data_IF_460961019723
#
_entry.id   IF_460961019723
#
_cell.length_a   1.000
_cell.length_b   1.000
_cell.length_c   1.000
_cell.angle_alpha   90.00
_cell.angle_beta   90.00
_cell.angle_gamma   90.00
#
_symmetry.space_group_name_H-M   'P 1'
#
loop_
_entity.id
_entity.type
_entity.pdbx_description
1 polymer ?
#
# COMPACT_ATOMS: atom_id res chain seq x y z
N UNK A 1 3.30 -29.39 -2.31
CA UNK A 1 2.37 -28.84 -1.45
C UNK A 1 2.09 -29.60 -0.16
N UNK A 2 1.78 -28.12 0.84
CA UNK A 2 1.88 -28.61 1.85
C UNK A 2 0.30 -29.88 2.88
N UNK A 3 1.20 -30.77 3.74
CA UNK A 3 0.67 -31.56 4.44
C UNK A 3 -0.99 -31.89 4.43
N UNK A 4 -1.06 -30.17 5.08
CA UNK A 4 -2.94 -29.86 5.03
C UNK A 4 -3.88 -30.29 3.78
N UNK A 5 -2.97 -29.94 2.87
CA UNK A 5 -3.78 -29.56 1.43
C UNK A 5 -3.49 -31.28 1.15
N UNK A 6 -2.73 -31.86 1.10
CA UNK A 6 -2.49 -33.52 0.35
C UNK A 6 -3.47 -34.37 1.61
N UNK A 7 -3.54 -33.87 2.77
CA UNK A 7 -4.61 -34.80 3.67
C UNK A 7 -6.65 -34.17 3.29
N UNK A 8 -6.37 -32.91 2.53
CA UNK A 8 -8.17 -32.73 2.78
C UNK A 8 -8.20 -33.38 1.14
N UNK A 9 -6.75 -33.68 0.18
CA UNK A 9 -7.59 -34.25 -1.67
C UNK A 9 -7.39 -35.59 -1.32
N UNK A 10 -6.93 -35.88 -0.58
CA UNK A 10 -6.91 -37.46 -0.61
C UNK A 10 -8.20 -37.95 0.61
N UNK A 11 -8.56 -37.18 1.20
CA UNK A 11 -9.48 -37.56 2.33
C UNK A 11 -10.99 -37.39 1.19
N UNK A 12 -11.24 -36.50 0.36
CA UNK A 12 -12.12 -36.25 -0.81
C UNK A 12 -12.14 -37.38 -1.69
N UNK A 13 -10.95 -37.98 -2.25
CA UNK A 13 -10.51 -39.10 -3.39
C UNK A 13 -10.99 -39.98 -2.40
N UNK A 14 -10.70 -40.77 -1.50
CA UNK A 14 -11.21 -41.15 -0.50
C UNK A 14 -12.66 -41.87 -0.53
N UNK A 15 -13.43 -40.46 -0.56
CA UNK A 15 -15.05 -41.42 -0.57
C UNK A 15 -15.43 -40.58 -1.85
N UNK A 16 -14.58 -40.73 -2.57
CA UNK A 16 -15.25 -40.99 -4.34
C UNK A 16 -15.63 -39.45 -4.63
N UNK A 17 -14.55 -37.83 -4.33
CA UNK A 17 -14.58 -36.87 -5.25
C UNK A 17 -13.44 -36.64 -5.55
N UNK A 18 -13.47 -35.86 -6.74
CA UNK A 18 -12.28 -35.54 -7.37
C UNK A 18 -12.01 -34.16 -6.58
N UNK A 19 -10.95 -33.73 -6.60
CA UNK A 19 -9.78 -32.46 -5.61
C UNK A 19 -8.67 -31.99 -6.37
N UNK A 20 -8.48 -31.15 -6.19
CA UNK A 20 -7.59 -30.06 -7.13
C UNK A 20 -7.03 -29.07 -5.88
N UNK A 21 -5.57 -28.92 -5.84
CA UNK A 21 -5.19 -27.55 -5.90
C UNK A 21 -5.12 -26.73 -7.09
N UNK A 22 -5.87 -25.27 -6.89
CA UNK A 22 -5.96 -24.65 -7.90
C UNK A 22 -5.76 -23.53 -7.94
N UNK A 23 -5.53 -22.76 -9.10
CA UNK A 23 -5.65 -20.88 -8.88
C UNK A 23 -4.33 -20.15 -8.45
N UNK A 24 -3.80 -19.24 -7.82
CA UNK A 24 -2.58 -18.46 -7.54
C UNK A 24 -1.96 -19.89 -7.47
N UNK A 25 -1.95 -20.71 -6.37
CA UNK A 25 -1.04 -21.83 -5.62
C UNK A 25 -0.42 -22.91 -6.94
N UNK A 26 -0.84 -22.94 -7.55
CA UNK A 26 -0.66 -23.81 -9.00
C UNK A 26 0.61 -22.46 -9.80
N UNK A 27 0.13 -21.73 -9.88
CA UNK A 27 0.87 -20.65 -10.77
C UNK A 27 1.92 -20.48 -10.17
N UNK A 28 2.20 -19.83 -8.49
CA UNK A 28 3.01 -19.66 -7.88
C UNK A 28 4.21 -20.38 -7.55
N UNK A 29 3.51 -21.87 -7.40
CA UNK A 29 4.30 -23.06 -6.99
C UNK A 29 5.06 -23.18 -8.83
N UNK A 30 4.60 -23.07 -9.98
CA UNK A 30 5.31 -23.28 -10.93
C UNK A 30 6.35 -22.13 -11.07
N UNK A 31 6.14 -20.49 -10.43
CA UNK A 31 7.14 -19.63 -10.86
C UNK A 31 7.96 -19.53 -9.48
N UNK A 32 8.37 -20.72 -8.79
CA UNK A 32 8.96 -20.60 -7.41
C UNK A 32 8.83 -19.47 -6.88
N UNK A 33 7.40 -19.07 -6.29
CA UNK A 33 7.29 -18.05 -5.67
C UNK A 33 6.41 -18.21 -4.49
N UNK A 34 6.73 -17.29 -3.37
CA UNK A 34 5.70 -18.11 -1.98
C UNK A 34 4.06 -18.00 -2.48
N UNK A 35 4.09 -19.26 -1.70
CA UNK A 35 2.51 -19.26 -2.03
C UNK A 35 1.61 -18.50 -0.56
N UNK A 36 0.63 -18.41 -0.23
CA UNK A 36 -0.10 -17.79 1.25
C UNK A 36 -1.41 -18.36 1.27
N UNK A 37 -1.93 -18.70 0.04
CA UNK A 37 -3.18 -19.21 0.09
C UNK A 37 -3.24 -20.22 -0.48
N UNK A 38 -3.81 -21.57 -0.02
CA UNK A 38 -3.98 -22.48 -1.12
C UNK A 38 -5.60 -22.68 -0.95
N UNK A 39 -6.02 -22.34 -2.09
CA UNK A 39 -6.96 -23.17 -3.03
C UNK A 39 -7.40 -24.66 -3.17
N UNK A 40 -8.42 -24.99 -2.91
CA UNK A 40 -8.97 -26.35 -3.54
C UNK A 40 -10.32 -26.52 -4.26
N UNK A 41 -10.33 -27.32 -5.11
CA UNK A 41 -11.74 -27.13 -6.02
C UNK A 41 -11.55 -28.43 -6.02
N UNK A 42 -13.11 -28.79 -5.79
CA UNK A 42 -13.74 -30.51 -5.88
C UNK A 42 -15.01 -30.71 -6.33
N UNK A 43 -15.26 -31.73 -6.93
CA UNK A 43 -16.44 -32.16 -7.91
C UNK A 43 -17.49 -32.65 -6.21
N UNK A 44 -17.39 -32.35 -5.23
CA UNK A 44 -18.18 -32.79 -4.29
C UNK A 44 -19.29 -31.21 -3.48
N UNK A 45 -20.42 -31.42 -3.46
CA UNK A 45 -21.29 -30.20 -3.32
C UNK A 45 -20.78 -29.77 -1.65
N UNK A 46 -21.54 -28.86 -1.59
CA UNK A 46 -20.97 -28.31 0.10
C UNK A 46 -21.95 -29.02 0.66
N UNK A 47 -22.88 -29.50 0.38
CA UNK A 47 -23.23 -30.95 1.56
C UNK A 47 -22.82 -32.04 1.69
N UNK A 48 -21.91 -32.85 0.49
CA UNK A 48 -21.44 -33.79 0.77
C UNK A 48 -19.80 -33.19 1.30
N UNK A 49 -19.37 -32.43 1.16
CA UNK A 49 -18.24 -31.51 2.23
C UNK A 49 -18.38 -31.80 3.45
N UNK A 50 -19.59 -31.23 3.59
CA UNK A 50 -19.67 -31.36 5.17
C UNK A 50 -19.78 -32.38 5.45
N UNK A 51 -20.84 -33.50 5.04
CA UNK A 51 -20.56 -35.06 5.62
C UNK A 51 -18.93 -35.92 5.68
N UNK A 52 -18.28 -35.58 4.53
CA UNK A 52 -17.01 -35.87 4.67
C UNK A 52 -16.05 -35.67 6.08
N UNK A 53 -16.00 -34.02 5.93
CA UNK A 53 -15.15 -33.29 7.03
C UNK A 53 -15.89 -32.75 8.51
N UNK A 54 -17.00 -33.74 8.77
CA UNK A 54 -17.98 -33.70 9.69
C UNK A 54 -17.17 -33.86 11.59
N UNK A 55 -16.47 -34.46 11.12
CA UNK A 55 -15.07 -34.96 12.19
C UNK A 55 -13.82 -33.90 12.29
N UNK A 56 -14.18 -32.56 11.58
CA UNK A 56 -13.14 -31.93 11.27
C UNK A 56 -13.84 -29.98 11.32
N UNK A 57 -13.20 -29.55 12.06
CA UNK A 57 -13.56 -27.73 12.32
C UNK A 57 -13.86 -27.05 11.14
N UNK A 58 -15.13 -27.19 10.37
CA UNK A 58 -15.77 -26.57 9.60
C UNK A 58 -15.97 -24.73 9.68
N UNK A 59 -15.68 -23.83 8.95
CA UNK A 59 -16.14 -22.81 8.97
C UNK A 59 -16.96 -22.67 7.86
N UNK A 60 -18.26 -21.91 7.79
CA UNK A 60 -19.13 -22.07 7.16
C UNK A 60 -19.37 -20.62 5.92
N UNK A 61 -18.62 -19.93 5.74
CA UNK A 61 -18.21 -18.92 5.07
C UNK A 61 -18.28 -19.16 3.60
N UNK A 62 -19.58 -18.61 2.75
CA UNK A 62 -19.41 -18.25 0.95
C UNK A 62 -20.07 -20.09 0.84
N UNK A 63 -21.06 -20.88 2.03
CA UNK A 63 -21.85 -21.71 1.56
C UNK A 63 -23.09 -21.35 0.09
N UNK A 64 -23.36 -20.37 -0.13
CA UNK A 64 -23.97 -19.92 -1.21
C UNK A 64 -23.35 -19.98 -2.76
N UNK A 65 -22.21 -19.80 -2.58
CA UNK A 65 -20.95 -19.47 -3.68
C UNK A 65 -20.20 -21.33 -3.73
N UNK A 66 -20.90 -22.11 -2.74
CA UNK A 66 -20.41 -23.49 -2.97
C UNK A 66 -18.92 -23.58 -2.30
N UNK A 67 -18.20 -22.63 -1.38
CA UNK A 67 -17.03 -22.32 -0.94
C UNK A 67 -17.65 -22.90 0.70
N UNK A 68 -16.38 -24.00 1.53
CA UNK A 68 -16.20 -24.11 2.54
C UNK A 68 -14.78 -23.86 3.19
N UNK A 69 -14.13 -23.64 4.44
CA UNK A 69 -13.44 -23.43 4.98
C UNK A 69 -13.01 -24.41 6.17
N UNK A 70 -12.17 -25.66 5.46
CA UNK A 70 -11.26 -25.96 6.78
C UNK A 70 -10.24 -26.16 7.52
N UNK A 71 -10.21 -26.52 8.78
CA UNK A 71 -8.97 -26.11 9.78
C UNK A 71 -8.62 -27.53 9.97
N UNK A 72 -6.91 -27.93 9.11
CA UNK A 72 -6.41 -28.89 9.47
C UNK A 72 -5.17 -28.33 10.07
N UNK A 73 -4.54 -29.04 11.27
CA UNK A 73 -4.04 -28.81 12.45
C UNK A 73 -3.53 -27.16 12.90
N UNK A 74 -4.94 -26.45 12.71
CA UNK A 74 -5.01 -24.92 13.05
C UNK A 74 -4.66 -23.75 12.01
N UNK A 75 -4.36 -24.18 10.79
CA UNK A 75 -4.42 -23.47 9.53
C UNK A 75 -5.91 -24.04 8.60
N UNK A 76 -6.33 -22.52 8.12
CA UNK A 76 -7.41 -22.99 7.32
C UNK A 76 -7.34 -23.34 5.90
N UNK A 77 -8.15 -23.84 5.07
CA UNK A 77 -8.14 -24.19 4.01
C UNK A 77 -9.63 -24.22 3.12
N UNK A 78 -9.51 -23.47 2.10
CA UNK A 78 -10.43 -23.04 1.19
C UNK A 78 -10.99 -24.04 0.25
N UNK A 79 -12.12 -25.00 0.28
CA UNK A 79 -12.44 -25.98 -0.46
C UNK A 79 -13.95 -25.38 -1.25
N UNK A 80 -13.72 -25.17 -2.48
CA UNK A 80 -15.02 -24.82 -3.48
C UNK A 80 -15.28 -26.10 -4.30
N UNK A 81 -16.91 -25.95 -4.30
CA UNK A 81 -17.30 -27.67 -5.28
C UNK A 81 -17.12 -26.74 -6.71
N UNK A 82 -16.84 -27.28 -7.47
CA UNK A 82 -16.88 -26.75 -9.14
C UNK A 82 -18.14 -26.52 -9.41
N UNK A 83 -18.13 -25.37 -10.27
CA UNK A 83 -19.54 -24.33 -10.20
C UNK A 83 -19.10 -23.87 -11.99
N UNK A 84 -20.46 -23.96 -12.49
CA UNK A 84 -20.53 -22.92 -14.04
C UNK A 84 -21.57 -21.38 -13.28
N UNK A 85 -21.19 -20.48 -13.29
CA UNK A 85 -21.48 -19.55 -13.18
C UNK A 85 -22.62 -18.46 -14.24
N UNK A 86 -23.58 -18.86 -13.68
CA UNK A 86 -24.54 -17.76 -14.65
C UNK A 86 -24.56 -16.76 -15.19
N UNK A 87 -25.69 -15.73 -16.17
CA UNK A 87 -25.52 -14.51 -15.90
C UNK A 87 -25.01 -13.79 -15.43
N UNK A 88 -24.56 -12.22 -15.56
CA UNK A 88 -23.85 -11.44 -14.66
C UNK A 88 -25.27 -10.15 -15.02
N UNK A 89 -25.85 -10.43 -13.91
CA UNK A 89 -26.62 -8.55 -14.31
C UNK A 89 -26.15 -7.30 -13.78
N UNK A 90 -25.06 -7.50 -12.59
CA UNK A 90 -24.65 -6.69 -12.13
C UNK A 90 -23.29 -6.27 -12.32
N UNK A 91 -22.65 -7.08 -13.16
CA UNK A 91 -20.74 -7.01 -13.72
C UNK A 91 -20.21 -7.76 -12.77
N UNK A 92 -20.89 -8.16 -11.63
CA UNK A 92 -20.12 -8.87 -10.85
C UNK A 92 -20.31 -10.16 -10.02
N UNK A 93 -21.89 -10.33 -9.61
CA UNK A 93 -21.80 -11.49 -9.30
C UNK A 93 -22.43 -12.64 -10.07
N UNK A 94 -22.59 -14.00 -10.35
CA UNK A 94 -23.35 -14.75 -10.99
C UNK A 94 -25.02 -14.89 -10.45
N UNK A 95 -25.67 -14.59 -11.25
CA UNK A 95 -27.34 -14.52 -10.51
C UNK A 95 -27.49 -16.12 -10.08
N UNK A 96 -26.89 -16.76 -10.93
CA UNK A 96 -27.03 -18.11 -10.30
C UNK A 96 -26.43 -18.81 -10.09
N UNK A 97 -25.39 -19.38 -9.26
CA UNK A 97 -24.16 -20.69 -9.24
C UNK A 97 -24.82 -22.03 -9.27
N UNK A 98 -24.22 -22.50 -10.75
CA UNK A 98 -24.65 -24.01 -10.84
C UNK A 98 -23.58 -25.18 -10.54
N UNK A 99 -23.57 -26.08 -9.63
CA UNK A 99 -22.87 -27.17 -9.31
C UNK A 99 -22.26 -28.14 -10.46
N UNK A 100 -21.23 -28.53 -10.73
CA UNK A 100 -21.11 -29.48 -11.80
C UNK A 100 -19.95 -30.17 -11.19
N UNK A 101 -20.05 -31.14 -12.04
CA UNK A 101 -18.83 -32.38 -11.67
C UNK A 101 -17.96 -32.58 -12.53
N UNK A 102 -17.35 -31.26 -13.71
CA UNK A 102 -16.25 -31.11 -14.32
C UNK A 102 -15.17 -30.16 -13.94
N UNK A 103 -14.24 -30.53 -14.01
CA UNK A 103 -13.07 -29.55 -13.62
C UNK A 103 -13.05 -28.12 -14.29
N UNK A 104 -13.09 -28.94 -15.97
CA UNK A 104 -13.00 -28.02 -16.73
C UNK A 104 -14.10 -26.60 -17.65
N UNK A 105 -14.96 -27.18 -16.70
CA UNK A 105 -16.01 -25.96 -17.01
C UNK A 105 -15.54 -24.84 -15.58
N UNK A 106 -15.31 -25.45 -14.53
CA UNK A 106 -14.97 -24.85 -13.35
C UNK A 106 -13.66 -23.77 -13.72
N UNK A 107 -12.52 -24.42 -14.53
CA UNK A 107 -11.55 -23.85 -14.31
C UNK A 107 -11.49 -22.52 -15.85
N UNK A 108 -12.93 -22.95 -16.90
CA UNK A 108 -13.22 -22.25 -17.76
C UNK A 108 -13.94 -20.70 -17.56
N UNK A 109 -14.28 -20.98 -16.16
CA UNK A 109 -14.79 -19.39 -15.44
C UNK A 109 -13.70 -18.31 -15.48
N UNK A 110 -12.99 -19.11 -14.93
CA UNK A 110 -11.75 -18.04 -13.84
C UNK A 110 -11.55 -16.79 -15.17
N UNK A 111 -10.63 -15.85 -14.39
CA UNK A 111 -10.25 -14.80 -14.73
C UNK A 111 -9.11 -14.82 -16.12
N UNK A 112 -8.00 -15.57 -15.87
CA UNK A 112 -6.92 -16.03 -16.54
C UNK A 112 -6.08 -17.18 -16.99
N UNK A 113 -5.96 -17.91 -17.87
CA UNK A 113 -5.25 -18.80 -18.49
C UNK A 113 -3.77 -19.20 -17.11
N UNK A 114 -3.46 -18.41 -17.16
CA UNK A 114 -2.13 -18.92 -15.66
C UNK A 114 -2.78 -18.73 -14.03
N UNK A 115 -4.05 -18.84 -14.11
CA UNK A 115 -5.13 -18.69 -12.83
C UNK A 115 -6.04 -20.31 -12.96
N UNK A 116 -5.92 -20.51 -14.32
CA UNK A 116 -6.39 -21.80 -14.52
C UNK A 116 -6.39 -23.21 -14.93
N UNK A 117 -5.64 -23.46 -13.98
CA UNK A 117 -4.60 -24.70 -14.05
C UNK A 117 -5.27 -25.54 -12.48
N UNK A 118 -4.93 -26.64 -12.41
CA UNK A 118 -5.04 -26.93 -11.58
C UNK A 118 -4.28 -28.73 -11.14
N UNK A 119 -3.86 -29.08 -9.91
CA UNK A 119 -2.57 -29.74 -9.67
C UNK A 119 -3.20 -31.03 -8.47
N UNK A 120 -3.00 -32.11 -8.40
CA UNK A 120 -2.39 -32.58 -7.58
C UNK A 120 -1.86 -33.86 -7.60
N UNK A 121 -1.41 -34.77 -6.49
CA UNK A 121 -1.00 -35.51 -7.17
C UNK A 121 -0.47 -37.15 -7.77
N UNK A 122 -1.88 -37.39 -7.91
CA UNK A 122 -2.56 -38.80 -8.85
C UNK A 122 -2.22 -38.28 -10.23
N UNK A 123 -3.11 -37.44 -10.83
CA UNK A 123 -3.04 -37.06 -12.09
C UNK A 123 -2.27 -35.93 -12.72
N UNK A 124 -1.12 -35.35 -12.09
CA UNK A 124 -0.50 -34.00 -12.33
C UNK A 124 -1.01 -32.59 -12.57
N UNK A 125 -0.73 -32.00 -13.38
CA UNK A 125 -1.13 -31.04 -14.21
C UNK A 125 -2.00 -30.86 -14.49
N UNK A 126 -3.10 -30.51 -14.47
CA UNK A 126 -4.33 -30.28 -15.47
C UNK A 126 -4.14 -28.62 -15.90
N UNK A 127 -4.23 -28.63 -17.39
CA UNK A 127 -4.09 -27.13 -18.11
C UNK A 127 -4.69 -27.12 -19.34
N UNK A 128 -5.96 -26.76 -19.35
CA UNK A 128 -6.93 -27.04 -20.48
C UNK A 128 -6.86 -25.46 -20.91
N UNK A 129 -7.03 -24.51 -20.59
CA UNK A 129 -6.37 -23.44 -21.12
C UNK A 129 -5.07 -22.69 -21.47
N UNK A 130 -4.04 -23.44 -21.41
CA UNK A 130 -2.53 -23.35 -22.01
C UNK A 130 -1.48 -22.01 -20.97
N UNK A 131 -2.27 -22.30 -19.83
CA UNK A 131 -1.64 -21.21 -18.68
C UNK A 131 -0.30 -21.73 -18.53
N UNK A 132 0.91 -22.68 -18.58
CA UNK A 132 1.79 -23.50 -18.50
C UNK A 132 2.72 -22.40 -20.06
N UNK A 133 2.31 -22.45 -21.09
CA UNK A 133 2.60 -21.58 -22.43
C UNK A 133 2.55 -20.22 -21.74
N UNK A 134 1.39 -19.47 -21.26
CA UNK A 134 1.83 -18.39 -20.73
C UNK A 134 2.25 -17.96 -20.25
N UNK A 135 2.93 -18.36 -19.07
CA UNK A 135 3.76 -18.85 -17.86
C UNK A 135 4.97 -18.27 -18.22
N UNK A 136 5.08 -19.72 -19.63
CA UNK A 136 6.50 -19.11 -20.04
C UNK A 136 6.73 -17.99 -21.51
N UNK A 137 5.82 -17.77 -21.22
CA UNK A 137 5.81 -16.33 -22.42
C UNK A 137 5.41 -15.13 -21.81
N UNK A 138 5.58 -14.99 -20.17
CA UNK A 138 5.39 -14.19 -19.34
C UNK A 138 4.16 -13.23 -19.61
N UNK A 139 3.03 -14.30 -19.65
CA UNK A 139 1.79 -13.15 -20.68
C UNK A 139 0.06 -13.74 -19.45
N UNK A 140 0.16 -12.59 -19.75
CA UNK A 140 -1.43 -12.47 -18.90
C UNK A 140 -2.60 -12.41 -20.23
N UNK A 141 -3.19 -13.97 -20.24
CA UNK A 141 -4.37 -13.94 -20.70
C UNK A 141 -5.48 -14.34 -20.56
N UNK A 142 -6.63 -13.55 -20.92
CA UNK A 142 -7.99 -14.39 -20.15
C UNK A 142 -8.63 -16.00 -20.91
N UNK A 143 -9.15 -16.27 -20.09
CA UNK A 143 -9.73 -17.49 -20.37
C UNK A 143 -10.84 -17.27 -21.60
N UNK A 144 -10.66 -18.22 -22.72
CA UNK A 144 -11.63 -17.63 -23.45
C UNK A 144 -11.36 -16.11 -24.35
N UNK A 145 -13.08 -15.51 -24.24
CA UNK A 145 -13.32 -14.30 -24.77
C UNK A 145 -12.60 -13.07 -23.92
N UNK A 146 -11.41 -12.32 -23.47
CA UNK A 146 -11.96 -11.32 -22.84
C UNK A 146 -13.00 -10.38 -22.85
N UNK A 147 -13.78 -9.99 -23.99
CA UNK A 147 -14.88 -9.54 -23.69
C UNK A 147 -15.98 -10.10 -22.85
N UNK A 148 -16.28 -10.95 -22.93
CA UNK A 148 -17.08 -12.09 -22.24
C UNK A 148 -16.36 -12.20 -20.28
N UNK A 149 -15.14 -12.24 -20.05
CA UNK A 149 -14.59 -12.05 -19.10
C UNK A 149 -14.96 -10.64 -18.50
N UNK A 150 -14.45 -9.68 -18.89
CA UNK A 150 -14.22 -7.94 -18.53
C UNK A 150 -15.89 -7.81 -18.00
N UNK A 151 -16.99 -8.10 -18.79
CA UNK A 151 -18.48 -8.31 -19.39
C UNK A 151 -19.14 -8.80 -17.56
N UNK A 152 -18.63 -9.99 -17.49
CA UNK A 152 -18.82 -10.65 -15.99
C UNK A 152 -18.76 -10.42 -14.88
N UNK A 153 -17.46 -9.92 -15.00
CA UNK A 153 -16.95 -8.89 -13.85
C UNK A 153 -16.04 -7.93 -14.76
N UNK A 154 -16.02 -6.57 -14.34
CA UNK A 154 -15.37 -5.80 -14.86
C UNK A 154 -14.15 -5.51 -13.67
N UNK A 155 -14.03 -6.11 -12.36
CA UNK A 155 -12.84 -5.98 -11.98
C UNK A 155 -11.38 -6.84 -12.19
N UNK A 156 -11.88 -7.81 -13.12
CA UNK A 156 -10.55 -8.52 -13.84
C UNK A 156 -10.03 -7.51 -14.55
N UNK A 157 -10.34 -6.27 -15.17
CA UNK A 157 -9.53 -5.55 -15.58
C UNK A 157 -8.43 -4.93 -14.40
N UNK A 158 -8.78 -4.26 -13.68
CA UNK A 158 -7.82 -3.97 -12.90
C UNK A 158 -6.90 -5.15 -12.28
N UNK A 159 -7.29 -6.49 -12.23
CA UNK A 159 -6.95 -7.54 -11.50
C UNK A 159 -5.84 -8.24 -13.39
N UNK A 160 -6.01 -7.58 -14.30
CA UNK A 160 -5.51 -8.06 -15.68
C UNK A 160 -3.62 -7.14 -15.39
N UNK A 161 -3.80 -5.77 -15.11
CA UNK A 161 -2.93 -4.43 -14.60
C UNK A 161 -2.05 -5.25 -13.33
N UNK A 162 -2.95 -5.70 -11.96
CA UNK A 162 -2.25 -5.84 -11.23
C UNK A 162 -1.10 -7.62 -11.02
N UNK A 163 -1.91 -8.51 -11.83
CA UNK A 163 -0.93 -9.22 -12.27
C UNK A 163 -0.25 -9.16 -12.95
N UNK A 164 -0.13 -8.10 -14.38
CA UNK A 164 1.11 -7.93 -15.30
C UNK A 164 2.17 -7.49 -13.98
N UNK A 165 1.79 -6.43 -13.37
CA UNK A 165 2.55 -5.45 -12.62
C UNK A 165 2.94 -6.17 -12.10
N UNK A 166 2.71 -7.22 -10.47
CA UNK A 166 3.03 -8.33 -9.87
C UNK A 166 3.75 -9.09 -10.11
N UNK A 167 3.90 -9.96 -11.28
CA UNK A 167 4.29 -10.82 -11.77
C UNK A 167 5.28 -10.65 -13.28
N UNK A 168 5.76 -9.16 -13.30
CA UNK A 168 6.51 -8.32 -14.21
C UNK A 168 6.21 -9.56 -15.86
N UNK A 169 4.57 -9.26 -16.18
CA UNK A 169 4.37 -10.24 -16.97
C UNK A 169 3.76 -8.82 -17.61
N UNK A 170 3.28 -9.26 -19.46
CA UNK A 170 2.67 -8.01 -20.71
C UNK A 170 1.46 -8.92 -20.86
N UNK A 171 0.55 -7.88 -21.13
CA UNK A 171 -1.21 -8.39 -21.45
C UNK A 171 -0.70 -9.42 -23.02
N UNK A 172 -2.02 -10.24 -22.77
CA UNK A 172 -1.23 -10.63 -24.34
C UNK A 172 -2.37 -9.62 -25.26
N UNK A 173 -2.06 -9.25 -26.44
CA UNK A 173 -2.31 -8.29 -27.16
C UNK A 173 -4.31 -8.02 -27.11
N UNK A 174 -4.60 -9.22 -27.42
CA UNK A 174 -6.34 -8.94 -27.66
C UNK A 174 -7.16 -8.50 -26.40
N UNK A 175 -6.00 -9.41 -25.01
CA UNK A 175 -6.80 -8.69 -23.76
C UNK A 175 -6.53 -7.48 -23.48
N UNK A 176 -5.31 -6.93 -24.06
CA UNK A 176 -5.26 -5.79 -23.69
C UNK A 176 -5.64 -4.53 -24.41
N UNK A 177 -5.98 -4.97 -25.95
CA UNK A 177 -6.98 -4.06 -26.28
C UNK A 177 -8.85 -4.23 -26.14
N UNK A 178 -9.43 -5.19 -25.28
CA UNK A 178 -10.38 -5.07 -25.28
C UNK A 178 -10.19 -4.35 -23.65
N UNK A 179 -9.29 -4.19 -22.70
CA UNK A 179 -8.88 -3.82 -21.80
C UNK A 179 -9.69 -1.94 -22.23
N UNK A 180 -9.11 -1.52 -22.72
CA UNK A 180 -9.10 -0.33 -22.49
C UNK A 180 -9.98 -0.27 -23.65
N UNK A 181 -10.62 -0.80 -24.15
CA UNK A 181 -12.02 -1.01 -25.18
C UNK A 181 -13.25 -0.68 -23.92
N UNK A 182 -13.09 -1.67 -22.87
CA UNK A 182 -14.23 -1.86 -21.57
C UNK A 182 -13.92 -1.21 -20.33
N UNK A 183 -12.87 -0.46 -20.06
CA UNK A 183 -12.35 0.23 -18.64
C UNK A 183 -13.48 1.06 -18.11
N UNK A 184 -14.09 1.39 -18.69
CA UNK A 184 -15.13 2.31 -18.42
C UNK A 184 -16.65 1.42 -17.65
N UNK A 185 -16.71 -0.05 -17.43
CA UNK A 185 -17.34 -1.03 -17.01
C UNK A 185 -16.74 -0.78 -15.43
N UNK A 186 -15.85 -0.50 -14.87
CA UNK A 186 -15.59 -0.25 -13.51
C UNK A 186 -16.11 0.64 -12.75
N UNK A 187 -16.74 1.53 -13.54
CA UNK A 187 -17.90 2.62 -12.55
C UNK A 187 -19.03 1.96 -12.04
N UNK A 188 -19.06 0.43 -12.22
CA UNK A 188 -20.52 0.07 -11.81
C UNK A 188 -19.60 -0.88 -10.23
N UNK A 189 -18.21 -0.83 -10.64
CA UNK A 189 -17.30 -1.70 -9.47
C UNK A 189 -17.57 -0.49 -8.16
N UNK A 190 -17.36 -0.90 -7.18
CA UNK A 190 -17.71 -0.56 -5.64
C UNK A 190 -16.35 -0.14 -5.72
N UNK A 191 -16.25 0.84 -4.97
CA UNK A 191 -14.90 1.69 -4.47
C UNK A 191 -13.70 0.98 -4.10
N UNK A 192 -14.46 0.33 -2.90
CA UNK A 192 -13.66 -0.64 -2.40
C UNK A 192 -13.11 -1.70 -2.97
N UNK A 193 -13.49 -2.25 -3.62
CA UNK A 193 -12.74 -3.23 -4.83
C UNK A 193 -11.81 -2.94 -5.46
N UNK A 194 -11.73 -1.72 -6.18
CA UNK A 194 -11.12 -0.61 -6.91
C UNK A 194 -9.92 -0.57 -6.30
N UNK A 195 -10.47 0.44 -5.32
CA UNK A 195 -9.15 0.12 -4.52
C UNK A 195 -8.19 -0.88 -3.61
N UNK A 196 -8.86 -1.97 -3.48
CA UNK A 196 -7.95 -3.29 -3.20
C UNK A 196 -7.17 -3.45 -4.32
N UNK A 197 -7.65 -3.73 -5.38
CA UNK A 197 -6.47 -4.18 -6.30
C UNK A 197 -5.67 -2.88 -6.72
N UNK A 198 -5.95 -1.31 -6.62
CA UNK A 198 -5.29 -0.34 -6.81
C UNK A 198 -4.19 -0.20 -5.72
N UNK A 199 -4.21 -0.38 -4.30
CA UNK A 199 -3.12 -0.87 -3.72
C UNK A 199 -2.12 -2.00 -3.81
N UNK A 200 -2.86 -3.01 -4.54
CA UNK A 200 -1.74 -4.38 -4.87
C UNK A 200 -0.62 -3.73 -6.13
N UNK A 201 -1.15 -2.67 -6.94
CA UNK A 201 -0.98 -2.50 -8.58
C UNK A 201 0.33 -1.13 -7.48
N UNK A 202 0.09 -0.44 -6.62
CA UNK A 202 0.86 0.75 -6.13
C UNK A 202 2.00 0.07 -5.56
N UNK A 203 1.86 -1.25 -4.69
CA UNK A 203 2.65 -1.93 -3.70
C UNK A 203 3.74 -2.82 -4.86
N UNK A 204 3.64 -2.88 -6.02
CA UNK A 204 4.42 -3.56 -7.04
C UNK A 204 5.33 -2.92 -7.60
N UNK A 205 6.76 -3.82 -7.80
CA UNK A 205 8.01 -3.20 -8.58
C UNK A 205 7.57 -2.39 -10.08
N UNK A 206 6.86 -2.82 -10.60
CA UNK A 206 6.14 -2.21 -11.90
C UNK A 206 5.48 -1.29 -11.72
N UNK A 207 4.75 -0.37 -10.77
CA UNK A 207 3.85 0.52 -10.97
C UNK A 207 4.32 1.65 -11.57
N UNK A 208 5.41 1.82 -11.71
CA UNK A 208 5.86 2.90 -12.57
C UNK A 208 5.50 2.70 -14.57
N UNK A 209 5.53 1.35 -14.78
CA UNK A 209 5.23 0.89 -16.05
C UNK A 209 3.56 0.61 -16.18
N UNK A 210 2.70 0.02 -15.34
CA UNK A 210 1.43 0.28 -15.47
C UNK A 210 0.60 1.48 -14.90
N UNK A 211 1.31 2.76 -14.45
CA UNK A 211 1.02 4.39 -14.70
C UNK A 211 1.27 4.83 -16.14
N UNK A 212 2.09 4.10 -16.74
CA UNK A 212 2.28 4.61 -18.34
C UNK A 212 1.00 4.34 -19.25
N UNK A 213 1.02 3.10 -18.96
CA UNK A 213 0.08 1.83 -20.14
C UNK A 213 -1.05 2.15 -19.66
N UNK A 214 -1.52 2.18 -18.54
CA UNK A 214 -3.19 2.28 -17.89
C UNK A 214 -3.33 3.82 -17.08
N UNK A 215 -3.13 5.03 -17.61
CA UNK A 215 -3.03 6.23 -17.02
C UNK A 215 -4.63 6.36 -17.70
N UNK A 216 -5.16 5.96 -18.62
CA UNK A 216 -6.70 6.26 -18.97
C UNK A 216 -7.34 5.46 -17.81
N UNK A 217 -7.26 4.17 -17.44
CA UNK A 217 -7.94 3.27 -16.26
C UNK A 217 -7.61 4.02 -15.28
N UNK A 218 -6.17 4.45 -14.67
CA UNK A 218 -6.23 5.22 -13.39
C UNK A 218 -6.77 6.29 -13.58
N UNK A 219 -7.02 7.48 -14.29
CA UNK A 219 -7.54 8.40 -14.45
C UNK A 219 -9.40 8.23 -14.08
N UNK A 220 -9.60 7.11 -14.40
CA UNK A 220 -11.45 6.96 -14.05
C UNK A 220 -11.70 7.27 -13.09
N UNK A 221 -10.88 6.71 -11.82
CA UNK A 221 -10.90 6.41 -10.02
C UNK A 221 -10.19 7.86 -9.71
N UNK A 222 -9.24 8.28 -10.31
CA UNK A 222 -8.29 9.01 -9.99
C UNK A 222 -8.37 10.11 -11.12
N UNK A 223 -9.61 10.80 -11.62
CA UNK A 223 -9.50 12.15 -12.44
C UNK A 223 -8.59 13.12 -12.31
N UNK A 224 -7.95 13.90 -11.62
CA UNK A 224 -7.10 14.56 -10.88
C UNK A 224 -5.80 14.52 -11.76
N UNK A 225 -5.43 13.31 -11.99
CA UNK A 225 -4.22 13.25 -12.69
C UNK A 225 -4.10 13.43 -14.02
N UNK A 226 -5.28 14.15 -14.82
CA UNK A 226 -5.41 13.93 -15.87
C UNK A 226 -4.94 15.74 -15.90
N UNK A 227 -4.97 16.80 -15.18
CA UNK A 227 -4.08 17.74 -14.66
C UNK A 227 -2.73 17.76 -14.87
N UNK A 228 -2.44 16.79 -14.53
CA UNK A 228 -0.59 16.36 -14.59
C UNK A 228 -0.46 16.36 -15.87
N UNK A 229 -0.75 15.65 -17.02
CA UNK A 229 -0.60 15.22 -18.56
C UNK A 229 -0.33 16.32 -18.93
N UNK A 230 1.14 16.46 -19.89
CA UNK A 230 1.72 17.35 -20.62
C UNK A 230 2.00 18.72 -19.72
N UNK A 231 1.57 18.86 -18.24
CA UNK A 231 1.80 20.47 -17.43
C UNK A 231 2.82 20.64 -17.46
N UNK A 232 3.85 21.51 -17.96
CA UNK A 232 5.22 22.02 -17.97
C UNK A 232 5.62 22.51 -16.80
N UNK A 233 6.72 22.27 -16.03
CA UNK A 233 7.28 22.84 -14.71
C UNK A 233 7.56 24.07 -15.28
N UNK A 234 8.62 24.29 -16.04
CA UNK A 234 9.43 25.64 -16.68
C UNK A 234 10.27 25.89 -14.96
N UNK A 235 10.90 24.69 -15.03
CA UNK A 235 11.99 25.14 -13.83
C UNK A 235 12.92 24.42 -14.23
N UNK A 236 14.44 24.83 -14.13
CA UNK A 236 15.58 24.44 -14.55
C UNK A 236 15.84 22.69 -13.54
N UNK A 237 15.11 23.12 -12.52
CA UNK A 237 15.14 21.22 -11.68
C UNK A 237 14.55 20.60 -12.34
N UNK A 238 13.29 20.63 -13.19
CA UNK A 238 12.88 19.38 -14.12
C UNK A 238 12.63 19.59 -15.08
N UNK A 239 13.11 18.31 -15.75
CA UNK A 239 13.29 18.11 -17.07
C UNK A 239 12.28 17.19 -17.57
N UNK A 240 11.15 16.79 -17.05
CA UNK A 240 9.46 16.47 -16.92
C UNK A 240 8.32 17.07 -17.13
N UNK A 241 7.14 17.51 -17.49
CA UNK A 241 6.49 17.39 -16.99
C UNK A 241 5.68 16.85 -15.70
N UNK A 242 4.54 17.79 -14.99
CA UNK A 242 4.17 16.58 -13.55
C UNK A 242 4.21 15.29 -13.49
N UNK A 243 3.49 14.36 -14.84
CA UNK A 243 3.47 13.82 -15.04
C UNK A 243 4.28 12.28 -15.16
N UNK A 244 5.13 12.87 -16.03
CA UNK A 244 6.47 12.33 -16.79
C UNK A 244 7.34 12.09 -15.12
N UNK A 245 7.48 13.21 -14.52
CA UNK A 245 8.25 13.49 -13.41
C UNK A 245 7.85 12.36 -12.05
N UNK A 246 6.06 12.36 -11.99
CA UNK A 246 5.98 11.62 -10.85
C UNK A 246 6.20 9.91 -11.42
N UNK A 247 6.06 9.72 -12.93
CA UNK A 247 6.36 8.09 -13.29
C UNK A 247 8.08 8.02 -12.88
N UNK A 248 8.83 8.85 -13.05
CA UNK A 248 10.24 8.84 -12.45
C UNK A 248 10.54 8.71 -11.46
N UNK A 249 10.29 9.04 -10.40
CA UNK A 249 9.71 9.44 -9.20
C UNK A 249 9.25 7.85 -8.41
N UNK A 250 8.30 7.04 -9.05
CA UNK A 250 8.12 5.86 -8.62
C UNK A 250 9.08 4.53 -9.63
N UNK A 251 9.52 5.22 -10.42
CA UNK A 251 11.09 4.11 -11.20
C UNK A 251 11.79 4.24 -10.28
N UNK A 252 11.94 5.37 -9.65
CA UNK A 252 13.29 5.21 -8.91
C UNK A 252 12.96 4.54 -7.86
N UNK A 253 11.60 4.70 -7.40
CA UNK A 253 11.53 4.36 -5.56
C UNK A 253 11.65 2.54 -5.88
N UNK A 254 10.99 2.13 -7.48
CA UNK A 254 11.30 0.37 -7.45
C UNK A 254 12.43 0.04 -7.44
N UNK A 255 13.17 0.95 -8.14
CA UNK A 255 15.00 0.84 -8.25
C UNK A 255 15.45 0.27 -7.07
N UNK A 256 15.16 1.57 -6.17
CA UNK A 256 16.05 1.39 -4.75
C UNK A 256 15.59 -0.18 -3.89
N UNK A 257 14.38 0.02 -3.98
CA UNK A 257 13.83 -1.20 -3.25
C UNK A 257 14.02 -2.43 -3.83
N UNK A 258 14.30 -2.84 -5.29
CA UNK A 258 15.00 -3.94 -5.83
C UNK A 258 16.77 -4.12 -5.51
N UNK A 259 17.17 -3.03 -5.60
CA UNK A 259 19.01 -2.72 -5.11
C UNK A 259 19.03 -3.21 -3.61
N UNK A 260 18.14 -2.58 -2.48
CA UNK A 260 18.19 -3.16 -1.27
C UNK A 260 17.68 -4.30 -1.10
N UNK A 261 16.99 -5.23 -1.47
CA UNK A 261 15.90 -6.40 -1.45
C UNK A 261 14.82 -6.52 -0.85
N UNK A 262 14.39 -4.94 -0.44
CA UNK A 262 12.68 -4.50 0.13
C UNK A 262 12.04 -4.44 -0.43
N UNK A 263 10.96 -4.87 0.06
CA UNK A 263 9.20 -5.51 -0.47
C UNK A 263 8.90 -3.47 -0.75
N UNK A 264 8.20 -3.16 -1.69
CA UNK A 264 7.70 -2.06 -1.98
C UNK A 264 7.00 -1.55 -0.51
N UNK A 265 6.83 -0.35 -0.12
CA UNK A 265 5.85 -0.10 1.21
C UNK A 265 5.54 0.78 0.21
N UNK A 266 3.69 0.13 0.59
CA UNK A 266 2.81 1.25 0.12
C UNK A 266 2.24 2.47 0.48
N UNK A 267 2.47 2.69 1.55
CA UNK A 267 2.36 4.11 2.05
C UNK A 267 3.40 5.11 1.33
N UNK A 268 5.09 4.71 1.00
CA UNK A 268 5.32 5.34 0.58
C UNK A 268 5.23 5.40 -0.86
N UNK A 269 5.08 4.42 -2.07
CA UNK A 269 4.63 4.29 -3.10
C UNK A 269 3.39 5.11 -3.30
N UNK A 270 2.23 5.02 -2.51
CA UNK A 270 1.27 6.14 -2.92
C UNK A 270 2.03 7.68 -2.11
N UNK A 271 2.59 8.05 -1.52
CA UNK A 271 2.82 9.07 -1.22
C UNK A 271 4.11 9.73 -2.64
N UNK A 272 4.85 8.70 -2.93
CA UNK A 272 5.36 9.02 -4.44
C UNK A 272 4.31 9.36 -5.34
N UNK A 273 3.16 8.69 -5.72
CA UNK A 273 2.33 9.23 -6.50
C UNK A 273 1.81 10.19 -6.36
N UNK A 274 1.81 10.55 -4.96
CA UNK A 274 0.68 11.62 -5.04
C UNK A 274 1.20 13.40 -4.43
N UNK A 275 2.48 12.74 -4.33
CA UNK A 275 3.61 13.74 -4.08
C UNK A 275 2.92 15.87 -4.85
N UNK A 276 3.44 15.24 -6.08
CA UNK A 276 3.37 16.66 -7.05
C UNK A 276 1.69 16.95 -7.26
N UNK A 277 0.77 16.16 -7.27
CA UNK A 277 -0.66 16.19 -7.50
C UNK A 277 -1.49 17.24 -7.92
N UNK A 278 -0.80 18.29 -6.91
CA UNK A 278 -1.31 19.63 -6.66
C UNK A 278 -0.82 20.87 -7.67
N UNK A 279 0.51 20.82 -7.90
CA UNK A 279 1.45 21.17 -8.72
C UNK A 279 0.19 22.34 -10.05
N UNK A 280 -0.41 21.41 -10.47
CA UNK A 280 -1.22 22.25 -11.45
C UNK A 280 -1.85 23.45 -11.31
N UNK A 281 -2.93 23.28 -9.79
CA UNK A 281 -3.15 23.95 -9.19
C UNK A 281 -3.11 25.40 -8.32
N UNK A 282 -1.44 25.46 -8.04
CA UNK A 282 -0.79 26.41 -7.26
C UNK A 282 0.43 26.99 -7.82
N UNK A 283 0.70 26.91 -9.36
CA UNK A 283 1.48 27.38 -10.12
C UNK A 283 1.70 29.05 -9.80
N UNK A 284 3.02 29.80 -10.02
CA UNK A 284 3.09 31.07 -10.44
C UNK A 284 3.85 31.40 -11.63
N UNK A 285 3.73 31.86 -12.68
CA UNK A 285 4.74 32.07 -13.65
C UNK A 285 5.38 33.40 -13.21
N UNK A 286 7.07 33.47 -13.16
CA UNK A 286 7.35 34.64 -13.33
C UNK A 286 7.97 35.13 -14.70
N UNK A 287 8.13 36.72 -14.60
CA UNK A 287 8.74 37.20 -15.55
C UNK A 287 9.80 36.93 -16.53
N UNK A 288 10.67 36.26 -16.24
CA UNK A 288 11.42 35.59 -16.54
C UNK A 288 11.74 34.45 -16.87
N UNK A 289 9.92 34.00 -17.26
CA UNK A 289 9.14 32.76 -17.72
C UNK A 289 9.29 31.54 -16.67
N UNK A 290 10.73 31.63 -15.85
CA UNK A 290 10.63 30.39 -14.32
C UNK A 290 9.46 30.03 -13.56
N UNK A 291 8.70 28.80 -13.51
CA UNK A 291 7.28 28.52 -13.28
C UNK A 291 7.39 28.08 -11.50
N UNK A 292 6.58 28.35 -10.33
CA UNK A 292 7.13 28.12 -9.24
C UNK A 292 5.65 27.83 -8.87
N UNK A 293 5.92 26.63 -7.39
CA UNK A 293 4.94 25.57 -7.14
C UNK A 293 4.77 25.89 -5.66
N UNK A 294 4.16 27.64 -4.94
CA UNK A 294 4.39 27.65 -3.52
C UNK A 294 3.57 27.31 -3.07
N UNK A 295 3.58 26.44 -2.08
CA UNK A 295 2.46 25.65 -1.17
C UNK A 295 2.09 24.42 -1.80
N UNK A 296 2.61 23.56 -2.71
CA UNK A 296 2.40 22.52 -3.73
C UNK A 296 2.05 21.35 -2.64
N UNK A 297 3.00 20.71 -1.40
CA UNK A 297 3.23 20.10 -0.89
C UNK A 297 1.81 20.16 0.04
N UNK A 298 1.27 21.30 0.27
CA UNK A 298 0.17 21.61 1.33
C UNK A 298 -1.61 20.94 0.58
N UNK A 299 -1.26 21.97 -0.87
CA UNK A 299 -2.37 21.56 -2.01
C UNK A 299 -2.30 20.24 -2.07
N UNK A 300 -1.00 19.39 -3.11
CA UNK A 300 -1.50 18.34 -2.95
C UNK A 300 -1.71 16.99 -1.66
N UNK A 301 -1.54 17.35 -0.81
CA UNK A 301 -1.82 16.63 0.76
C UNK A 301 -3.27 17.33 0.80
N UNK A 302 -4.38 18.48 1.02
CA UNK A 302 -5.37 18.57 0.78
C UNK A 302 -5.93 17.62 -0.63
N UNK A 303 -5.37 17.58 -1.43
CA UNK A 303 -5.94 16.61 -2.91
C UNK A 303 -6.07 15.32 -2.17
N UNK A 304 -4.76 15.06 -1.90
CA UNK A 304 -4.50 13.53 -1.83
C UNK A 304 -5.47 12.95 -0.58
N UNK A 305 -6.07 13.64 0.44
CA UNK A 305 -6.62 13.58 1.61
C UNK A 305 -8.32 13.38 1.30
N UNK A 306 -8.61 14.32 0.20
CA UNK A 306 -10.05 14.14 -0.78
C UNK A 306 -10.13 12.70 -1.58
N UNK A 307 -9.00 12.28 -2.11
CA UNK A 307 -9.37 11.26 -3.48
C UNK A 307 -9.17 10.17 -2.83
N UNK A 308 -8.11 10.04 -1.39
CA UNK A 308 -8.32 8.30 -0.67
C UNK A 308 -9.38 8.44 0.44
N UNK A 309 -9.69 9.54 0.70
CA UNK A 309 -11.89 9.32 1.49
C UNK A 309 -12.27 8.73 0.09
N UNK A 310 -12.17 9.42 -0.75
CA UNK A 310 -13.29 8.53 -2.21
C UNK A 310 -12.92 7.56 -2.22
N UNK A 311 -12.25 6.92 -2.75
CA UNK A 311 -11.54 5.71 -3.08
C UNK A 311 -11.35 4.93 -1.00
N UNK A 312 -12.10 5.24 0.06
CA UNK A 312 -12.04 4.62 0.61
C UNK A 312 -11.16 3.67 1.57
N UNK A 313 -9.87 4.43 1.62
CA UNK A 313 -8.77 4.03 2.17
C UNK A 313 -8.91 4.10 3.53
N UNK A 314 -8.44 3.04 4.49
CA UNK A 314 -8.65 3.35 5.93
C UNK A 314 -7.74 4.27 6.78
N UNK A 315 -8.10 5.10 7.67
CA UNK A 315 -7.68 5.94 8.31
C UNK A 315 -6.21 6.21 8.08
N UNK A 316 -5.82 4.85 9.05
CA UNK A 316 -4.14 5.35 9.57
C UNK A 316 -3.31 5.15 7.89
N UNK A 317 -3.83 4.40 6.87
CA UNK A 317 -2.71 4.34 5.69
C UNK A 317 -3.32 5.96 4.87
N UNK A 318 -4.16 6.62 5.09
CA UNK A 318 -4.61 7.90 4.24
C UNK A 318 -3.68 9.00 5.22
N UNK A 319 -3.71 9.04 6.93
CA UNK A 319 -3.12 10.10 7.14
C UNK A 319 -1.52 9.87 6.98
N UNK A 320 -1.24 8.80 7.21
CA UNK A 320 0.38 8.13 6.80
C UNK A 320 0.69 8.80 5.61
N UNK A 321 0.47 8.53 4.06
CA UNK A 321 0.02 8.90 2.99
C UNK A 321 -0.26 10.80 2.99
N UNK A 322 -0.99 11.50 3.31
CA UNK A 322 -1.15 12.41 3.38
C UNK A 322 0.43 13.11 4.58
N UNK A 323 0.28 12.90 5.65
CA UNK A 323 1.35 13.40 6.29
C UNK A 323 2.97 13.11 5.18
N UNK A 324 2.99 12.17 4.75
CA UNK A 324 4.30 12.23 3.56
C UNK A 324 4.27 13.24 2.61
N UNK A 325 2.84 13.08 1.37
CA UNK A 325 3.05 14.44 0.70
C UNK A 325 3.19 15.68 1.57
N UNK A 326 2.74 16.37 2.08
CA UNK A 326 2.75 17.48 2.99
C UNK A 326 4.48 17.81 2.99
N UNK A 327 4.65 16.87 3.76
CA UNK A 327 6.14 17.21 4.18
C UNK A 327 7.27 16.58 3.16
N UNK A 328 7.01 16.38 1.79
CA UNK A 328 7.87 15.99 1.00
C UNK A 328 8.75 17.09 0.22
N UNK A 329 8.23 18.32 0.49
CA UNK A 329 9.20 19.56 -0.20
C UNK A 329 9.58 20.15 0.88
N UNK A 330 10.06 19.58 2.72
CA UNK A 330 10.40 20.25 3.52
C UNK A 330 12.09 19.85 3.45
N UNK A 331 12.33 21.33 3.98
CA UNK A 331 13.79 21.78 4.26
C UNK A 331 14.19 20.67 5.34
N UNK A 332 14.95 19.94 4.70
CA UNK A 332 16.25 19.59 5.45
C UNK A 332 17.24 19.99 6.32
N UNK A 333 17.59 19.87 7.18
CA UNK A 333 19.50 20.51 8.17
C UNK A 333 19.78 19.33 8.43
N UNK A 334 20.90 19.43 8.77
CA UNK A 334 21.73 18.10 8.35
C UNK A 334 22.17 18.46 10.31
N UNK A 335 22.24 17.23 11.42
CA UNK A 335 22.61 17.35 12.46
C UNK A 335 21.54 16.91 13.34
N UNK A 336 22.04 16.21 14.99
CA UNK A 336 21.13 15.31 15.12
C UNK A 336 19.44 16.11 16.01
N UNK A 337 19.92 17.53 16.20
CA UNK A 337 18.59 17.78 17.00
C UNK A 337 17.49 18.40 16.06
N UNK A 338 18.19 18.63 14.06
CA UNK A 338 16.84 18.30 13.48
C UNK A 338 16.31 17.09 13.24
N UNK A 339 17.23 16.13 13.24
CA UNK A 339 16.76 14.62 13.37
C UNK A 339 15.98 14.18 14.17
N UNK A 340 15.90 14.74 15.12
CA UNK A 340 15.59 14.78 16.64
C UNK A 340 13.98 15.29 16.67
N UNK A 341 14.23 16.27 16.38
CA UNK A 341 12.76 17.22 15.99
C UNK A 341 11.62 16.68 14.71
N UNK A 342 12.59 16.00 13.43
CA UNK A 342 11.60 15.48 12.74
C UNK A 342 11.22 13.80 13.39
N UNK A 343 11.90 12.64 14.48
CA UNK A 343 11.81 12.13 15.08
C UNK A 343 10.58 12.35 16.33
N UNK A 344 10.47 13.36 16.75
CA UNK A 344 9.44 13.81 17.90
C UNK A 344 8.12 14.10 17.00
N UNK A 345 8.56 14.71 15.79
CA UNK A 345 6.80 15.09 14.73
C UNK A 345 5.95 14.08 14.19
N UNK A 346 7.11 13.33 13.48
CA UNK A 346 6.35 12.15 12.74
C UNK A 346 6.91 10.89 13.36
N UNK A 347 7.69 10.61 14.04
CA UNK A 347 8.10 9.31 14.26
C UNK A 347 9.06 8.62 13.45
N UNK A 348 10.17 7.48 14.18
CA UNK A 348 11.01 7.15 13.22
C UNK A 348 10.36 6.83 11.46
N UNK A 349 9.35 6.06 11.58
CA UNK A 349 8.97 4.64 10.63
C UNK A 349 8.34 5.89 9.27
N UNK A 350 7.70 6.77 9.64
CA UNK A 350 7.33 8.09 8.80
C UNK A 350 8.16 8.82 8.17
N UNK A 351 9.34 9.20 9.49
CA UNK A 351 10.75 9.82 9.04
C UNK A 351 11.86 8.78 7.37
N UNK A 352 11.42 8.05 7.99
CA UNK A 352 12.40 6.99 6.93
C UNK A 352 11.72 7.42 5.79
N UNK A 353 10.50 6.81 5.91
CA UNK A 353 9.71 6.86 4.65
C UNK A 353 10.16 8.36 3.51
N UNK A 354 9.85 9.47 4.28
CA UNK A 354 9.94 10.60 4.20
C UNK A 354 11.40 10.91 3.31
N UNK A 355 12.47 10.65 3.96
CA UNK A 355 13.60 10.29 3.19
C UNK A 355 13.43 9.91 1.81
N UNK A 356 12.55 8.21 1.93
CA UNK A 356 12.62 7.79 0.79
C UNK A 356 11.72 8.40 -0.40
N UNK A 357 10.70 8.81 -0.10
CA UNK A 357 9.83 10.06 -1.12
C UNK A 357 11.22 11.15 -1.14
N UNK A 358 11.39 11.52 -0.56
CA UNK A 358 12.56 12.81 -1.17
C UNK A 358 14.05 12.68 -1.97
N UNK A 359 14.32 11.42 -1.64
CA UNK A 359 14.98 10.40 -2.28
C UNK A 359 15.06 10.70 -3.79
N UNK A 360 14.22 9.72 -3.66
CA UNK A 360 13.40 9.35 -5.40
C UNK A 360 12.71 10.98 -6.14
N UNK A 361 11.77 11.91 -5.51
CA UNK A 361 11.91 12.82 -5.82
C UNK A 361 13.85 13.69 -6.73
N UNK A 362 14.09 13.79 -5.97
CA UNK A 362 15.44 13.86 -6.54
C UNK A 362 15.93 13.70 -7.48
N UNK A 363 15.95 12.18 -7.78
CA UNK A 363 16.16 11.53 -8.28
C UNK A 363 15.99 11.38 -10.03
N UNK A 364 13.93 11.63 -9.81
CA UNK A 364 13.78 12.08 -11.20
C UNK A 364 13.49 13.19 -11.39
N UNK A 365 14.70 14.25 -11.04
CA UNK A 365 14.94 15.51 -11.23
C UNK A 365 15.94 15.82 -12.18
N UNK A 366 16.08 17.10 -12.66
CA UNK A 366 17.48 17.24 -13.48
C UNK A 366 18.57 17.04 -12.46
N UNK A 367 19.83 16.57 -13.30
CA UNK A 367 20.75 16.56 -12.80
C UNK A 367 21.84 17.66 -11.91
N UNK A 368 21.40 18.63 -12.07
CA UNK A 368 21.44 20.26 -11.53
C UNK A 368 21.41 19.32 -9.80
N UNK A 369 22.76 19.87 -9.32
CA UNK A 369 22.99 19.90 -7.78
C UNK A 369 22.52 18.33 -7.28
N UNK A 370 22.22 17.06 -8.21
CA UNK A 370 21.23 15.94 -7.87
C UNK A 370 22.30 15.24 -7.10
N UNK A 371 23.92 14.95 -6.99
CA UNK A 371 24.93 14.39 -6.39
C UNK A 371 24.93 14.76 -4.52
N UNK A 372 24.78 16.32 -4.74
CA UNK A 372 25.24 17.01 -3.55
C UNK A 372 23.60 16.86 -2.85
N UNK A 373 22.99 16.90 -3.46
CA UNK A 373 21.52 16.77 -2.37
C UNK A 373 21.10 14.97 -2.04
N UNK A 374 21.69 14.14 -2.79
CA UNK A 374 21.41 12.57 -2.78
C UNK A 374 22.57 12.53 -1.22
N UNK A 375 23.51 13.26 -2.04
CA UNK A 375 24.48 12.99 -0.23
C UNK A 375 23.86 13.39 1.08
N UNK A 376 22.74 14.62 1.20
CA UNK A 376 22.78 14.92 1.94
C UNK A 376 21.70 14.39 2.62
N UNK A 377 20.93 13.55 2.00
CA UNK A 377 19.89 12.23 2.46
C UNK A 377 20.97 11.47 2.74
N UNK A 378 21.71 10.93 2.77
CA UNK A 378 22.86 9.94 3.20
C UNK A 378 23.20 10.07 4.53
N UNK A 379 23.67 11.56 4.32
CA UNK A 379 24.39 12.09 5.45
C UNK A 379 23.19 12.35 6.99
N UNK A 380 21.66 12.23 5.98
CA UNK A 380 21.11 12.86 7.31
C UNK A 380 20.45 11.23 8.07
N UNK A 381 20.40 10.03 7.02
CA UNK A 381 20.09 8.72 7.44
C UNK A 381 21.47 8.25 8.44
N UNK A 382 22.73 8.57 7.82
CA UNK A 382 23.88 8.37 8.81
C UNK A 382 23.48 8.67 10.06
N UNK A 383 23.11 10.25 9.99
CA UNK A 383 23.12 10.56 11.64
C UNK A 383 22.01 10.29 12.17
N UNK A 384 20.71 9.58 11.65
CA UNK A 384 19.65 8.91 12.22
C UNK A 384 19.60 7.68 12.59
N UNK A 385 20.52 6.87 12.30
CA UNK A 385 21.11 5.62 12.77
C UNK A 385 22.26 5.59 14.18
N UNK A 386 22.73 6.86 14.18
CA UNK A 386 23.45 7.31 15.13
C UNK A 386 22.83 7.75 16.32
N UNK A 387 21.66 8.55 16.34
CA UNK A 387 20.91 9.05 17.32
C UNK A 387 20.14 8.04 17.48
N UNK A 388 19.84 6.72 17.08
CA UNK A 388 18.66 5.79 17.03
C UNK A 388 19.44 4.62 18.13
N UNK A 389 20.80 4.62 17.43
CA UNK A 389 22.29 3.66 18.34
C UNK A 389 22.36 4.20 20.01
N UNK A 390 22.44 5.47 20.26
CA UNK A 390 22.45 6.25 21.28
C UNK A 390 21.48 6.21 22.17
N UNK A 391 20.39 5.52 22.40
CA UNK A 391 18.83 5.59 23.30
C UNK A 391 18.74 7.17 22.99
N UNK A 392 18.79 8.20 22.53
CA UNK A 392 18.84 9.92 23.10
C UNK A 392 17.09 10.20 22.97
N UNK A 393 16.94 10.63 23.87
CA UNK A 393 15.30 11.03 24.06
C UNK A 393 15.10 12.20 23.00
N UNK A 394 14.33 11.33 22.08
CA UNK A 394 13.50 12.35 20.84
C UNK A 394 11.37 12.41 21.04
N UNK A 395 11.24 11.16 22.36
CA UNK A 395 9.54 11.36 22.55
C UNK A 395 9.22 11.24 24.13
N UNK A 396 8.27 11.25 24.40
CA UNK A 396 7.53 11.63 25.24
C UNK A 396 7.80 10.78 26.53
N UNK A 397 8.16 9.51 26.26
CA UNK A 397 8.59 8.12 26.90
C UNK A 397 9.65 8.24 27.43
N UNK A 398 10.74 8.80 26.44
CA UNK A 398 11.78 8.58 26.92
C UNK A 398 12.86 9.72 27.83
N UNK A 399 11.65 10.77 27.94
CA UNK A 399 11.80 11.80 28.98
C UNK A 399 11.72 11.33 30.54
N UNK A 400 12.98 11.43 30.97
CA UNK A 400 13.39 11.49 32.63
C UNK A 400 12.22 11.64 33.78
N UNK A 401 11.59 13.08 33.29
CA UNK A 401 10.42 13.18 33.94
C UNK A 401 9.08 12.89 33.42
N UNK A 402 8.10 12.28 34.25
CA UNK A 402 6.83 12.04 33.57
C UNK A 402 5.46 12.81 34.49
N UNK A 403 4.11 12.50 34.08
CA UNK A 403 3.04 12.98 34.52
C UNK A 403 3.00 12.93 36.44
N UNK A 404 3.77 11.83 36.78
CA UNK A 404 3.38 12.02 38.15
C UNK A 404 4.47 12.83 38.96
N UNK A 405 5.65 12.45 38.47
CA UNK A 405 6.35 13.68 38.83
C UNK A 405 6.31 14.84 38.89
N UNK A 406 5.84 15.75 38.14
CA UNK A 406 4.91 16.72 38.10
C UNK A 406 3.80 17.10 38.56
N UNK A 407 2.98 15.83 39.92
CA UNK A 407 2.25 15.91 40.30
C UNK A 407 2.99 15.80 41.93
N UNK A 408 3.85 15.49 42.08
CA UNK A 408 4.83 15.26 43.20
C UNK A 408 4.91 16.92 43.48
N UNK A 409 5.77 17.53 42.58
CA UNK A 409 5.68 19.12 42.97
C UNK A 409 4.58 20.14 42.65
N UNK A 410 3.43 19.35 43.08
CA UNK A 410 2.20 20.10 42.87
C UNK A 410 1.52 20.67 41.63
N UNK A 411 1.91 20.00 40.45
CA UNK A 411 0.87 20.14 39.11
C UNK A 411 -0.73 19.50 39.36
N UNK A 412 -1.52 20.17 38.67
CA UNK A 412 -2.88 18.90 38.99
C UNK A 412 -3.10 18.29 37.95
N UNK A 413 -3.80 17.33 37.65
CA UNK A 413 -3.99 16.32 36.62
C UNK A 413 -4.66 17.45 35.67
N UNK A 414 -4.35 17.55 34.09
CA UNK A 414 -4.91 18.25 33.36
C UNK A 414 -3.59 18.26 31.54
N UNK A 415 -4.41 19.34 31.23
CA UNK A 415 -3.45 20.04 29.81
C UNK A 415 -2.08 20.46 30.24
N UNK A 416 -2.04 21.18 31.66
CA UNK A 416 -1.11 21.53 31.82
C UNK A 416 0.16 20.84 31.99
N UNK A 417 0.17 19.85 32.74
CA UNK A 417 1.40 18.04 32.40
C UNK A 417 1.99 18.68 31.14
N UNK A 418 0.93 17.85 30.50
CA UNK A 418 1.14 17.32 29.03
C UNK A 418 1.95 19.03 28.40
N UNK A 419 1.49 20.27 28.57
CA UNK A 419 2.67 21.21 27.91
C UNK A 419 3.40 21.38 28.76
N UNK A 420 3.72 20.91 30.03
CA UNK A 420 5.09 21.10 30.49
C UNK A 420 6.00 19.77 30.70
N UNK A 421 5.60 18.92 29.98
CA UNK A 421 6.04 18.01 29.57
C UNK A 421 6.73 18.08 28.13
N UNK A 422 5.83 18.26 26.98
CA UNK A 422 6.26 18.85 25.81
C UNK A 422 7.26 20.06 25.74
N UNK A 423 7.31 21.00 26.60
CA UNK A 423 8.55 21.90 26.55
C UNK A 423 9.28 21.48 27.03
N UNK A 424 9.43 20.30 28.26
CA UNK A 424 10.55 19.86 29.03
C UNK A 424 11.32 18.90 27.60
N UNK A 425 10.43 18.31 26.87
CA UNK A 425 11.39 17.29 25.57
C UNK A 425 11.94 18.33 24.73
N UNK A 426 11.49 19.46 24.54
CA UNK A 426 11.70 20.47 23.27
C UNK A 426 13.28 21.14 23.70
N UNK A 427 12.95 20.82 25.09
CA UNK A 427 14.29 21.58 26.05
C UNK A 427 15.83 20.97 25.91
N UNK A 428 14.86 19.37 25.85
CA UNK A 428 16.12 18.48 25.67
C UNK A 428 16.93 18.28 24.07
N UNK A 429 15.65 18.37 23.72
CA UNK A 429 16.21 18.57 21.64
C UNK A 429 16.58 19.02 21.30
N UNK A 430 16.30 20.47 22.23
CA UNK A 430 17.19 21.46 21.83
C UNK A 430 18.86 21.38 22.36
N UNK A 431 18.76 20.48 23.34
CA UNK A 431 20.48 20.50 24.00
C UNK A 431 20.66 21.36 24.90
N UNK A 432 19.61 22.55 25.21
CA UNK A 432 18.89 22.91 26.63
C UNK A 432 19.59 22.54 28.04
N UNK A 433 18.64 21.61 28.30
CA UNK A 433 18.94 20.30 29.10
C UNK A 433 19.20 19.26 29.12
N UNK A 434 20.15 18.39 29.87
CA UNK A 434 20.25 17.11 29.86
C UNK A 434 18.88 16.52 29.97
N UNK A 435 18.79 15.24 29.60
CA UNK A 435 17.71 14.70 30.06
C UNK A 435 17.53 13.39 31.44
N UNK A 436 17.67 14.70 32.33
CA UNK A 436 18.37 14.12 34.04
C UNK A 436 17.06 14.67 34.49
N UNK A 437 16.45 13.48 35.43
CA UNK A 437 15.44 14.50 36.20
C UNK A 437 15.53 14.99 36.99
N UNK A 438 16.53 15.48 37.95
CA UNK A 438 16.94 16.16 38.85
C UNK A 438 17.08 17.90 37.97
N UNK A 439 17.67 17.91 36.61
CA UNK A 439 17.81 19.05 35.71
C UNK A 439 16.29 19.63 35.44
N UNK A 440 15.60 18.61 34.84
CA UNK A 440 14.64 19.15 34.34
C UNK A 440 13.07 19.53 35.27
N UNK A 441 12.93 18.62 36.74
CA UNK A 441 12.11 19.29 37.70
C UNK A 441 13.35 20.75 38.36
N UNK A 442 14.31 20.98 38.51
CA UNK A 442 14.59 22.17 39.18
C UNK A 442 14.36 23.53 37.76
N UNK A 443 14.63 23.01 36.92
CA UNK A 443 13.96 23.72 36.00
C UNK A 443 12.24 24.13 36.12
N UNK A 444 11.47 23.18 36.06
CA UNK A 444 9.88 23.26 36.73
C UNK A 444 9.62 24.03 37.53
N UNK A 445 10.42 23.85 39.20
CA UNK A 445 10.15 24.56 39.94
C UNK A 445 10.14 26.18 39.75
N UNK A 446 12.06 26.36 39.31
CA UNK A 446 12.13 27.90 39.00
C UNK A 446 11.27 28.32 38.07
N UNK A 447 10.82 27.92 36.95
CA UNK A 447 10.13 28.67 35.95
C UNK A 447 8.58 28.99 36.80
N UNK A 448 8.02 27.78 37.80
CA UNK A 448 6.60 28.58 38.45
C UNK A 448 6.67 29.23 39.12
N UNK A 449 7.94 29.21 40.35
CA UNK A 449 8.19 30.51 41.06
C UNK A 449 8.49 31.74 39.98
N UNK A 450 9.03 31.80 39.31
CA UNK A 450 9.07 33.52 38.13
C UNK A 450 7.56 33.85 37.87
N UNK A 451 6.66 32.23 37.44
CA UNK A 451 5.54 32.59 36.84
C UNK A 451 4.32 33.28 38.48
N UNK A 452 4.63 32.74 39.48
CA UNK A 452 4.16 33.11 40.59
C UNK A 452 4.28 34.78 40.71
N UNK A 453 5.60 34.93 41.03
CA UNK A 453 6.22 36.39 41.00
C UNK A 453 6.17 37.17 40.15
N UNK A 454 5.51 37.12 38.75
CA UNK A 454 4.90 37.68 37.84
C UNK A 454 3.48 38.20 38.26
N UNK A 455 2.96 37.14 38.68
CA UNK A 455 1.26 37.45 38.55
C UNK A 455 1.56 38.53 40.05
N UNK A 456 2.19 38.84 40.66
CA UNK A 456 2.51 38.97 42.01
C UNK A 456 2.44 40.67 41.89
N UNK A 457 3.40 41.12 40.96
CA UNK A 457 3.69 42.06 40.21
C UNK A 457 2.94 42.99 39.25
N UNK A 458 1.97 42.32 38.40
CA UNK A 458 0.78 42.76 37.87
C UNK A 458 -0.30 42.82 38.23
N UNK A 459 -0.75 42.84 39.36
CA UNK A 459 -1.02 43.15 40.62
C UNK A 459 -1.57 44.37 41.45
N UNK A 460 -0.39 45.55 41.09
CA UNK A 460 0.31 46.29 41.65
C UNK A 460 0.41 47.27 41.21
N UNK A 461 -0.14 47.07 39.78
CA UNK A 461 -0.24 48.48 38.94
C UNK A 461 -1.84 48.81 38.62
N UNK A 462 -2.15 49.56 39.45
CA UNK A 462 -3.33 50.20 39.59
C UNK A 462 -3.41 51.49 40.79
#
# INVERSE_FOLDING_TARGET
MPKGCKELINILHSNGYEAFLCGGAVRDSILGRPIHDYDITTSATPDEMMEVFKNKRIIETGLQHGTITIVIDGDPYEVTTYRIDGNYSDNRRPDKVIFTKSLEEDLKRRDFTINSMAYNDEVGLVDPFNGMEDIKYHKIRCVGKPEDRFDEDALRILRAIRFASQLNFVLEPNTDYVLHKMYQNLENISVERINSEFCKIAASSDFCVQMVLYSDVLSLFIPEIKDMFDFPQNNPYHIYDVWGHTIHAAEAYSCDCEEDLNPIDLITALAVFFHDIGKPHCYQDEEDGIRHFKEHGRVSADMTDEIMKRLRFDNDTREKVVQLVYYHDATFEVGEKYIKRWLNKIGEEQFRRLLNVRRTDIKAQAQIEQESRLQKIDNIEYILEEVLQKDECFSLKDLAVNGNDLIEIGYKPGKEIGNTLNCLLQLVIEGVYLNEKSELLKYVETTKEWMKLGENYNGKII
#
